data_IF_839648629055
#
_entry.id   IF_839648629055
#
_cell.length_a   1.000
_cell.length_b   1.000
_cell.length_c   1.000
_cell.angle_alpha   90.00
_cell.angle_beta   90.00
_cell.angle_gamma   90.00
#
_symmetry.space_group_name_H-M   'P 1'
#
loop_
_entity.id
_entity.type
_entity.pdbx_description
1 polymer ?
#
# COMPACT_ATOMS: atom_id res chain seq x y z
N UNK A 1 -17.15 -23.55 18.50
CA UNK A 1 -18.02 -22.70 17.38
C UNK A 1 -16.96 -22.82 16.62
N UNK A 2 -17.13 -23.08 15.13
CA UNK A 2 -16.21 -22.27 14.00
C UNK A 2 -16.12 -21.04 14.45
N UNK A 3 -14.20 -20.25 14.29
CA UNK A 3 -14.43 -18.63 14.52
C UNK A 3 -14.49 -18.08 13.02
N UNK A 4 -15.88 -17.24 13.45
CA UNK A 4 -16.33 -16.34 12.53
C UNK A 4 -15.11 -15.61 11.41
N UNK A 5 -14.75 -16.22 10.58
CA UNK A 5 -14.03 -15.17 9.74
C UNK A 5 -14.35 -13.98 8.69
N UNK A 6 -13.46 -13.12 8.43
CA UNK A 6 -13.93 -12.07 7.51
C UNK A 6 -13.04 -12.52 6.43
N UNK A 7 -14.14 -12.69 4.83
CA UNK A 7 -14.07 -13.15 3.72
C UNK A 7 -14.15 -12.09 3.03
N UNK A 8 -12.78 -11.57 2.38
CA UNK A 8 -12.99 -10.50 1.03
C UNK A 8 -13.38 -11.03 -0.26
N UNK A 9 -14.38 -10.71 -1.31
CA UNK A 9 -14.16 -11.10 -2.22
C UNK A 9 -14.02 -10.06 -3.03
N UNK A 10 -13.02 -9.93 -3.99
CA UNK A 10 -12.78 -9.26 -5.05
C UNK A 10 -12.92 -9.59 -6.36
N UNK A 11 -13.78 -8.64 -6.86
CA UNK A 11 -13.40 -9.08 -8.30
C UNK A 11 -12.66 -8.09 -9.37
N UNK A 12 -11.55 -8.17 -9.61
CA UNK A 12 -10.23 -6.84 -10.45
C UNK A 12 -9.25 -7.74 -11.71
N UNK A 13 -9.64 -6.95 -12.52
CA UNK A 13 -8.54 -6.79 -13.62
C UNK A 13 -7.09 -6.82 -13.21
N UNK A 14 -6.94 -5.60 -11.85
CA UNK A 14 -5.64 -5.29 -11.29
C UNK A 14 -4.87 -6.81 -11.02
N UNK A 15 -5.79 -7.50 -10.16
CA UNK A 15 -5.27 -8.56 -9.54
C UNK A 15 -4.98 -9.93 -10.40
N UNK A 16 -6.07 -9.79 -11.75
CA UNK A 16 -5.20 -10.90 -12.22
C UNK A 16 -4.27 -10.62 -13.48
N UNK A 17 -3.81 -9.19 -13.25
CA UNK A 17 -2.55 -8.85 -14.09
C UNK A 17 -1.01 -8.54 -12.77
N UNK A 18 -1.50 -8.23 -11.80
CA UNK A 18 -0.94 -8.79 -10.75
C UNK A 18 -0.94 -9.71 -9.76
N UNK A 19 -1.13 -10.19 -10.12
CA UNK A 19 -1.33 -12.17 -8.76
C UNK A 19 -0.46 -12.39 -7.48
N UNK A 20 0.42 -11.39 -7.88
CA UNK A 20 1.61 -11.28 -7.01
C UNK A 20 1.04 -10.38 -6.12
N UNK A 21 0.07 -9.49 -5.90
CA UNK A 21 -0.18 -8.35 -5.37
C UNK A 21 -0.25 -8.79 -3.62
N UNK A 22 -0.04 -8.13 -2.91
CA UNK A 22 0.06 -8.48 -1.01
C UNK A 22 -1.49 -7.87 -0.86
N UNK A 23 -2.43 -8.58 -0.08
CA UNK A 23 -3.36 -8.40 0.26
C UNK A 23 -3.32 -8.69 1.81
N UNK A 24 -3.45 -7.72 2.95
CA UNK A 24 -3.23 -8.08 4.01
C UNK A 24 -4.01 -6.99 4.52
N UNK A 25 -4.12 -6.84 6.13
CA UNK A 25 -5.06 -5.85 7.13
C UNK A 25 -3.89 -5.15 7.78
N UNK A 26 -4.02 -3.63 7.49
CA UNK A 26 -3.25 -3.00 8.71
C UNK A 26 -4.60 -2.31 9.69
N UNK A 27 -4.32 -2.23 11.12
CA UNK A 27 -4.88 -1.52 11.89
C UNK A 27 -5.43 -0.32 11.50
N UNK A 28 -6.28 0.46 11.30
CA UNK A 28 -7.08 1.84 11.97
C UNK A 28 -6.47 2.09 13.45
N UNK A 29 -6.14 3.44 13.37
CA UNK A 29 -5.62 4.14 14.54
C UNK A 29 -6.51 5.22 14.70
N UNK A 30 -7.08 5.31 15.89
CA UNK A 30 -7.55 6.53 16.37
C UNK A 30 -6.65 7.90 16.45
N UNK A 31 -5.56 7.89 16.99
CA UNK A 31 -4.36 8.67 17.45
C UNK A 31 -2.63 7.94 16.91
N UNK A 32 -1.99 8.79 16.98
CA UNK A 32 -0.63 8.38 16.78
C UNK A 32 -0.47 7.28 17.69
N UNK A 33 -0.01 6.24 17.60
CA UNK A 33 0.35 5.34 18.59
C UNK A 33 1.68 5.98 19.65
N UNK A 34 1.37 5.94 20.58
CA UNK A 34 2.70 6.19 21.99
C UNK A 34 3.23 4.94 21.77
N UNK A 35 2.72 3.99 21.67
CA UNK A 35 3.67 2.41 21.27
C UNK A 35 3.71 2.33 20.59
N UNK A 36 4.85 0.19 19.79
CA UNK A 36 4.84 0.03 19.04
C UNK A 36 3.24 0.12 17.62
N UNK A 37 3.60 -0.02 17.00
CA UNK A 37 2.65 -0.59 16.02
C UNK A 37 1.52 -1.85 16.09
N UNK A 38 0.26 -1.85 16.22
CA UNK A 38 0.09 -3.30 16.35
C UNK A 38 -0.21 -3.99 15.25
N UNK A 39 0.60 -5.20 14.99
CA UNK A 39 1.01 -6.09 13.40
C UNK A 39 -0.43 -5.93 12.34
N UNK A 40 0.24 -5.96 11.48
CA UNK A 40 -0.37 -6.40 10.27
C UNK A 40 -0.84 -7.75 9.74
N UNK A 41 -1.90 -8.11 9.55
CA UNK A 41 -2.82 -9.57 9.09
C UNK A 41 -2.96 -9.92 7.96
N UNK A 42 -2.31 -11.14 7.83
CA UNK A 42 -2.16 -11.74 6.62
C UNK A 42 -3.20 -12.79 6.25
N UNK A 43 -3.55 -13.02 5.06
CA UNK A 43 -4.74 -13.84 4.95
C UNK A 43 -4.51 -15.59 5.40
N UNK A 44 -5.17 -16.18 5.95
CA UNK A 44 -4.93 -17.86 6.43
C UNK A 44 -5.27 -18.22 5.21
N UNK A 45 -6.02 -18.00 4.01
CA UNK A 45 -6.62 -18.68 2.82
C UNK A 45 -6.36 -17.26 1.98
N UNK A 46 -6.22 -18.00 0.33
CA UNK A 46 -6.42 -17.14 -0.69
C UNK A 46 -6.94 -17.99 -1.68
N UNK A 47 -7.25 -17.43 -2.99
CA UNK A 47 -7.58 -18.31 -3.99
C UNK A 47 -7.83 -17.32 -5.04
N UNK A 48 -8.44 -17.97 -6.32
CA UNK A 48 -8.96 -17.19 -7.78
C UNK A 48 -9.63 -18.00 -8.02
N UNK A 49 -10.73 -17.24 -8.44
CA UNK A 49 -12.02 -17.93 -9.57
C UNK A 49 -11.84 -17.22 -11.02
N UNK A 50 -11.52 -17.69 -11.88
CA UNK A 50 -11.70 -17.38 -13.45
C UNK A 50 -13.24 -16.97 -13.72
N UNK A 51 -13.09 -15.65 -14.08
CA UNK A 51 -12.08 -15.08 -14.96
C UNK A 51 -11.17 -13.66 -14.62
N UNK A 52 -11.61 -13.79 -13.34
CA UNK A 52 -11.37 -12.23 -12.82
C UNK A 52 -11.57 -12.08 -11.34
N UNK A 53 -12.31 -13.09 -10.43
CA UNK A 53 -12.66 -13.33 -9.23
C UNK A 53 -11.20 -13.85 -7.90
N UNK A 54 -10.91 -12.89 -6.92
CA UNK A 54 -10.08 -13.48 -5.96
C UNK A 54 -10.96 -13.18 -4.70
N UNK A 55 -10.64 -14.45 -4.10
CA UNK A 55 -10.56 -14.29 -2.44
C UNK A 55 -9.62 -14.37 -1.06
N UNK A 56 -9.66 -13.45 -0.46
CA UNK A 56 -8.83 -13.51 1.05
C UNK A 56 -9.75 -13.81 2.32
N UNK A 57 -9.57 -15.02 3.22
CA UNK A 57 -9.71 -15.24 4.17
C UNK A 57 -9.12 -14.60 5.02
N UNK A 58 -9.40 -13.80 6.40
CA UNK A 58 -8.31 -13.24 7.78
C UNK A 58 -8.80 -14.31 8.70
N UNK A 59 -7.79 -13.98 9.58
CA UNK A 59 -8.51 -14.64 11.24
C UNK A 59 -8.91 -13.50 12.12
N UNK A 60 -10.39 -13.08 11.35
CA UNK A 60 -10.68 -11.99 12.39
C UNK A 60 -12.02 -11.96 12.14
N UNK A 61 -12.78 -11.64 13.07
CA UNK A 61 -14.72 -11.30 12.28
C UNK A 61 -14.67 -10.25 11.83
N UNK A 62 -15.76 -10.17 10.70
CA UNK A 62 -16.34 -9.20 9.99
C UNK A 62 -16.63 -8.12 11.07
N UNK A 63 -17.15 -8.26 12.30
CA UNK A 63 -17.51 -6.74 13.10
C UNK A 63 -16.52 -6.13 13.48
N UNK A 64 -15.20 -7.10 13.50
CA UNK A 64 -13.73 -6.49 14.61
C UNK A 64 -13.42 -5.99 13.09
N UNK A 65 -12.79 -6.79 12.09
CA UNK A 65 -12.69 -6.11 10.52
C UNK A 65 -13.16 -4.51 10.29
N UNK A 66 -14.93 -4.45 9.98
CA UNK A 66 -15.69 -3.27 10.22
C UNK A 66 -14.85 -2.08 10.94
N UNK A 67 -15.29 -2.18 12.56
CA UNK A 67 -14.85 -1.56 13.31
C UNK A 67 -16.17 -1.04 14.06
N UNK A 68 -16.21 -0.07 14.86
CA UNK A 68 -17.35 0.73 15.31
C UNK A 68 -16.76 1.84 16.15
N UNK A 69 -17.34 2.63 16.78
CA UNK A 69 -17.05 4.48 17.61
C UNK A 69 -15.83 3.87 18.39
N UNK A 70 -15.81 2.50 18.98
CA UNK A 70 -14.30 2.18 19.66
C UNK A 70 -13.10 1.40 19.44
N UNK A 71 -13.71 0.65 18.70
CA UNK A 71 -12.67 0.04 17.79
C UNK A 71 -12.56 0.28 16.29
N UNK A 72 -11.90 0.72 15.81
CA UNK A 72 -11.66 1.69 14.41
C UNK A 72 -11.91 0.73 13.23
N UNK A 73 -11.14 -0.74 13.58
CA UNK A 73 -11.54 -1.32 12.61
C UNK A 73 -10.04 -1.78 11.90
N UNK A 74 -10.28 -2.34 10.32
CA UNK A 74 -8.94 -2.42 10.02
C UNK A 74 -9.05 -1.87 8.37
N UNK A 75 -8.00 -1.43 7.84
CA UNK A 75 -7.85 -1.35 6.11
C UNK A 75 -7.22 -2.14 5.65
N UNK A 76 -7.99 -2.87 4.66
CA UNK A 76 -7.70 -3.53 3.53
C UNK A 76 -6.46 -2.97 2.45
N UNK A 77 -5.39 -3.72 3.09
CA UNK A 77 -4.57 -2.92 1.99
C UNK A 77 -4.14 -4.09 0.48
N UNK A 78 -4.06 -3.33 -0.50
CA UNK A 78 -3.77 -3.91 -1.28
C UNK A 78 -2.62 -2.99 -1.84
N UNK A 79 -1.03 -4.03 -1.99
CA UNK A 79 0.02 -3.79 -2.22
C UNK A 79 1.20 -4.14 -3.38
N UNK A 80 1.78 -3.65 -3.80
CA UNK A 80 2.46 -4.28 -5.14
C UNK A 80 3.52 -5.16 -4.27
N UNK A 81 3.91 -6.58 -4.48
CA UNK A 81 5.17 -7.22 -4.36
C UNK A 81 5.98 -6.14 -4.24
N UNK A 82 7.41 -6.04 -2.96
CA UNK A 82 8.69 -5.52 -2.86
C UNK A 82 9.29 -6.72 -3.68
N UNK A 83 9.37 -5.56 -5.14
CA UNK A 83 10.87 -6.26 -6.02
C UNK A 83 11.84 -5.69 -5.82
N UNK A 84 12.65 -5.70 -6.16
CA UNK A 84 14.47 -4.86 -6.53
C UNK A 84 14.03 -3.06 -6.37
N UNK A 85 14.90 -2.70 -5.72
CA UNK A 85 14.32 -0.89 -5.48
C UNK A 85 14.58 -0.64 -6.88
N UNK A 86 13.60 0.35 -7.16
CA UNK A 86 13.34 1.00 -7.88
C UNK A 86 13.52 2.93 -8.20
N UNK A 87 14.31 3.36 -9.03
CA UNK A 87 14.43 4.47 -9.02
C UNK A 87 14.40 5.52 -10.06
N UNK A 88 13.47 6.10 -9.72
CA UNK A 88 13.24 7.39 -10.94
C UNK A 88 12.08 8.21 -10.73
N UNK A 89 12.64 9.69 -11.41
CA UNK A 89 11.56 10.77 -10.80
C UNK A 89 10.54 10.07 -10.93
N UNK A 90 8.77 10.93 -10.65
CA UNK A 90 7.89 10.64 -11.03
C UNK A 90 7.30 11.50 -12.37
N UNK A 91 6.61 10.61 -13.06
CA UNK A 91 6.27 11.35 -14.39
C UNK A 91 5.52 12.60 -14.99
N UNK A 92 5.05 13.15 -13.34
CA UNK A 92 4.40 14.38 -13.47
C UNK A 92 5.66 15.42 -13.40
N UNK A 93 7.08 15.36 -12.84
CA UNK A 93 8.54 16.08 -13.44
C UNK A 93 8.62 16.42 -14.57
N UNK A 94 8.04 17.77 -15.10
CA UNK A 94 9.08 17.90 -16.25
C UNK A 94 11.02 18.59 -15.96
N UNK A 95 11.30 17.47 -17.05
CA UNK A 95 12.79 17.96 -17.28
C UNK A 95 12.81 18.50 -18.49
N UNK A 96 12.12 19.06 -18.76
CA UNK A 96 12.39 19.81 -20.06
C UNK A 96 13.05 18.76 -21.34
N UNK A 97 14.04 19.48 -22.11
CA UNK A 97 14.62 18.61 -23.34
C UNK A 97 16.14 17.97 -22.79
N UNK A 98 15.77 17.51 -21.28
CA UNK A 98 17.38 16.95 -20.50
C UNK A 98 17.21 15.77 -20.92
N UNK A 99 18.66 14.78 -21.29
CA UNK A 99 18.63 13.78 -21.21
C UNK A 99 18.75 13.03 -20.29
N UNK A 100 19.67 14.25 -19.53
CA UNK A 100 20.25 13.63 -17.99
C UNK A 100 19.95 14.05 -16.94
N UNK A 101 19.61 13.91 -16.26
CA UNK A 101 19.91 14.50 -14.32
C UNK A 101 20.62 15.33 -13.93
N UNK A 102 20.99 16.32 -14.33
CA UNK A 102 22.11 17.40 -13.44
C UNK A 102 22.35 17.33 -11.75
N UNK A 103 22.99 16.37 -11.24
CA UNK A 103 23.19 16.50 -9.87
C UNK A 103 24.31 17.29 -9.65
N UNK A 104 23.77 18.81 -8.87
CA UNK A 104 24.50 20.13 -8.78
C UNK A 104 23.27 21.23 -8.14
N UNK A 105 23.64 22.20 -8.63
CA UNK A 105 22.78 23.28 -8.01
C UNK A 105 21.72 23.80 -7.27
N UNK A 106 20.72 23.16 -7.78
CA UNK A 106 19.40 22.50 -7.36
C UNK A 106 18.26 21.45 -8.54
N UNK A 107 17.52 20.52 -6.98
CA UNK A 107 16.65 20.34 -8.27
C UNK A 107 15.75 20.12 -8.98
N UNK A 108 15.04 19.66 -9.72
CA UNK A 108 14.02 19.78 -11.38
C UNK A 108 13.01 20.07 -10.04
N UNK A 109 12.47 21.07 -10.60
CA UNK A 109 10.72 21.67 -9.88
C UNK A 109 10.01 20.56 -8.97
N UNK A 110 9.71 20.35 -8.36
CA UNK A 110 8.79 19.72 -7.73
C UNK A 110 8.85 18.09 -7.79
N UNK A 111 10.20 17.54 -7.48
CA UNK A 111 10.69 17.00 -6.75
C UNK A 111 10.92 16.70 -4.85
N UNK A 112 10.15 15.59 -4.29
CA UNK A 112 10.21 15.57 -3.20
C UNK A 112 11.40 15.35 -2.38
N UNK A 113 11.97 16.29 -1.53
CA UNK A 113 13.46 15.80 -1.51
C UNK A 113 13.49 14.59 0.08
N UNK A 114 12.28 14.61 0.81
CA UNK A 114 12.01 14.03 2.26
C UNK A 114 12.95 14.18 3.09
N UNK A 115 13.47 15.40 3.06
CA UNK A 115 14.85 15.29 4.20
C UNK A 115 15.96 15.43 3.98
N UNK A 116 16.16 14.82 2.29
CA UNK A 116 17.45 14.52 1.98
C UNK A 116 18.15 15.79 0.83
N UNK A 117 19.34 15.72 0.86
CA UNK A 117 19.97 17.00 -0.01
C UNK A 117 20.38 16.33 -1.55
N UNK A 118 19.79 17.15 -2.47
CA UNK A 118 20.47 17.04 -3.60
C UNK A 118 21.45 17.25 -4.03
N UNK A 119 22.17 16.39 -4.84
CA UNK A 119 23.63 15.79 -5.12
C UNK A 119 25.01 16.17 -3.77
N UNK A 120 24.24 15.79 -2.28
CA UNK A 120 25.30 15.64 -1.54
C UNK A 120 26.07 14.29 -1.51
N UNK A 121 25.35 12.84 -1.61
CA UNK A 121 26.12 11.88 -2.26
C UNK A 121 24.74 11.08 -2.67
N UNK A 122 25.63 9.66 -3.26
CA UNK A 122 24.97 8.88 -4.05
C UNK A 122 23.75 7.93 -2.74
N UNK A 123 24.00 8.14 -1.79
CA UNK A 123 22.72 7.75 -0.37
C UNK A 123 21.58 8.00 -0.56
N UNK A 124 22.19 9.93 -0.60
CA UNK A 124 20.89 10.83 -0.87
C UNK A 124 20.29 10.26 -2.04
N UNK A 125 20.89 10.47 -3.46
CA UNK A 125 20.29 10.65 -4.09
C UNK A 125 19.84 9.26 -4.61
N UNK A 126 19.63 7.77 -4.18
CA UNK A 126 19.41 6.99 -3.90
C UNK A 126 17.98 7.32 -2.92
N UNK A 127 17.82 7.79 -2.14
CA UNK A 127 16.38 7.86 -1.41
C UNK A 127 15.50 8.86 -2.18
N UNK A 128 16.22 10.32 -2.60
CA UNK A 128 15.19 11.13 -3.10
C UNK A 128 14.75 10.19 -4.57
N UNK A 129 15.06 9.56 -5.38
CA UNK A 129 14.95 8.83 -6.64
C UNK A 129 14.04 7.61 -6.56
N UNK A 130 14.59 7.03 -5.27
CA UNK A 130 13.58 5.88 -4.95
C UNK A 130 11.92 5.64 -4.83
N UNK A 131 11.57 4.93 -5.47
CA UNK A 131 10.04 4.61 -5.94
C UNK A 131 9.71 3.67 -4.87
N UNK A 132 8.58 4.10 -3.73
CA UNK A 132 8.24 3.25 -3.10
C UNK A 132 7.23 2.32 -3.62
N UNK A 133 7.20 0.98 -3.50
CA UNK A 133 6.08 -0.01 -4.50
C UNK A 133 4.46 0.67 -3.89
N UNK A 134 3.51 0.53 -4.65
CA UNK A 134 2.50 0.65 -4.83
C UNK A 134 1.37 0.30 -3.98
N UNK A 135 1.00 1.07 -2.99
CA UNK A 135 0.50 0.82 -1.92
C UNK A 135 -1.64 1.84 -1.65
N UNK A 136 -2.67 0.74 -1.62
CA UNK A 136 -3.48 1.15 -1.95
C UNK A 136 -4.76 0.59 -0.12
N UNK A 137 -4.97 1.27 0.64
CA UNK A 137 -5.80 1.21 1.49
C UNK A 137 -7.51 1.54 1.44
N UNK A 138 -8.35 0.73 2.00
CA UNK A 138 -9.44 0.73 1.68
C UNK A 138 -10.08 0.34 3.18
N UNK A 139 -10.72 1.04 3.87
CA UNK A 139 -11.33 1.11 5.26
C UNK A 139 -12.08 -0.39 5.31
N UNK A 140 -12.36 -1.19 5.80
CA UNK A 140 -13.23 -2.51 5.85
C UNK A 140 -14.56 -1.71 5.58
N UNK A 141 -14.92 -1.15 6.76
CA UNK A 141 -16.50 -0.28 6.06
C UNK A 141 -17.46 0.50 5.08
N UNK A 142 -16.18 0.29 4.32
CA UNK A 142 -16.59 0.81 2.82
C UNK A 142 -16.79 -0.09 1.79
N UNK A 143 -16.53 -1.28 2.05
CA UNK A 143 -16.39 -2.68 1.40
C UNK A 143 -17.58 -3.67 2.13
N UNK A 144 -18.17 -2.96 2.58
CA UNK A 144 -19.62 -4.01 2.70
C UNK A 144 -20.45 -3.22 2.08
N UNK A 145 -21.49 -4.18 1.25
CA UNK A 145 -22.38 -3.45 0.48
C UNK A 145 -23.91 -2.69 1.13
N UNK A 146 -23.29 -1.54 0.65
CA UNK A 146 -24.85 -0.56 0.81
C UNK A 146 -26.06 -1.10 0.82
N UNK A 147 -26.93 -1.75 1.87
CA UNK A 147 -27.84 -2.36 1.71
C UNK A 147 -29.12 -1.24 2.34
#
# INVERSE_FOLDING_TARGET
>A
MPAEQFVLLIRSSLLRRYPNALIYLTPALTSTPATALPPDIFPIFNGAMEPDTSFFGFPVSPATAIGNSTNPGYFVVIQEHPTEPRFGLSASISLGNASHLNIGTQPPAGVPLNGHTWGKNSAQMAAITRRLPVRVAIHASQLVSST
#
